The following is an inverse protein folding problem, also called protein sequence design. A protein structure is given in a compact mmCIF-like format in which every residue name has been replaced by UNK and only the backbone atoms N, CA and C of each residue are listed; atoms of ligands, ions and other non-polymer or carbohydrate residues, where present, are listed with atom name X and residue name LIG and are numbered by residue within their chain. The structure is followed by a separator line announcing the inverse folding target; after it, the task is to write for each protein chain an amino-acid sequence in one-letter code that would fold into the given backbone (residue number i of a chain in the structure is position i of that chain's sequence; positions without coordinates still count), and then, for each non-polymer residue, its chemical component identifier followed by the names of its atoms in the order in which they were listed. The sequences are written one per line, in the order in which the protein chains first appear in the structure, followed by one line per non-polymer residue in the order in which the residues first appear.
data_IF_325574392375
#
_entry.id   IF_325574392375
#
_cell.length_a   1.000
_cell.length_b   1.000
_cell.length_c   1.000
_cell.angle_alpha   90.00
_cell.angle_beta   90.00
_cell.angle_gamma   90.00
#
_symmetry.space_group_name_H-M   'P 1'
#
loop_
_entity.id
_entity.type
_entity.pdbx_description
1 polymer ?
#
# COMPACT_ATOMS: atom_id res chain seq x y z
N UNK A 1 -1.76 -14.90 21.15
CA UNK A 1 -1.27 -13.32 21.02
C UNK A 1 -1.38 -13.16 19.77
N UNK A 2 -1.57 -11.66 19.21
CA UNK A 2 -1.38 -11.08 18.07
C UNK A 2 0.11 -11.44 17.96
N UNK A 3 0.80 -11.06 16.91
CA UNK A 3 2.15 -10.56 16.13
C UNK A 3 2.14 -9.35 16.58
N UNK A 4 3.43 -8.54 17.22
CA UNK A 4 3.00 -7.19 16.91
C UNK A 4 4.64 -7.66 16.33
N UNK A 5 5.02 -6.54 15.52
CA UNK A 5 6.28 -5.94 14.93
C UNK A 5 7.03 -5.07 16.07
N UNK A 6 8.32 -5.18 16.12
CA UNK A 6 9.20 -4.86 16.98
C UNK A 6 9.79 -2.99 16.13
N UNK A 7 9.83 -2.47 16.26
CA UNK A 7 9.81 -1.27 15.91
C UNK A 7 10.13 -0.31 17.41
N UNK A 8 11.62 -0.02 17.63
CA UNK A 8 11.90 0.12 19.38
C UNK A 8 12.33 1.98 19.00
N UNK A 9 12.07 2.23 17.58
CA UNK A 9 12.67 3.63 17.83
C UNK A 9 11.92 4.70 16.24
N UNK A 10 11.89 5.37 16.69
CA UNK A 10 10.77 6.66 15.55
C UNK A 10 11.98 7.15 14.36
N UNK A 11 11.46 7.35 13.54
CA UNK A 11 12.64 8.09 12.60
C UNK A 11 13.36 7.35 12.02
N UNK A 12 14.33 7.62 11.28
CA UNK A 12 15.33 7.12 10.38
C UNK A 12 15.61 5.96 10.84
N UNK A 13 16.46 6.05 12.72
CA UNK A 13 16.99 5.20 13.19
C UNK A 13 15.77 4.13 13.80
N UNK A 14 15.14 4.30 13.85
CA UNK A 14 13.70 2.96 13.79
C UNK A 14 13.54 2.05 12.53
N UNK A 15 13.89 2.89 11.16
CA UNK A 15 13.74 2.53 10.12
C UNK A 15 14.86 1.28 9.51
N UNK A 16 16.24 2.07 10.10
CA UNK A 16 17.19 1.09 9.95
C UNK A 16 17.79 0.04 10.18
N UNK A 17 16.92 -0.15 11.94
CA UNK A 17 16.23 -1.15 12.77
C UNK A 17 15.54 -2.37 12.19
N UNK A 18 14.40 -2.09 11.45
CA UNK A 18 13.09 -2.25 10.74
C UNK A 18 13.66 -2.74 9.59
N UNK A 19 14.41 -2.28 8.51
CA UNK A 19 15.39 -2.81 7.57
C UNK A 19 15.92 -4.06 7.62
N UNK A 20 16.73 -3.97 8.67
CA UNK A 20 17.75 -4.83 9.06
C UNK A 20 16.80 -6.35 9.43
N UNK A 21 15.74 -6.41 10.44
CA UNK A 21 15.03 -7.16 11.16
C UNK A 21 13.81 -7.80 10.32
N UNK A 22 12.90 -6.83 9.18
CA UNK A 22 12.24 -7.19 8.66
C UNK A 22 12.02 -8.52 7.66
N UNK A 23 12.62 -8.89 7.49
CA UNK A 23 12.32 -10.57 6.41
C UNK A 23 12.58 -11.81 7.89
N UNK A 24 13.24 -11.49 9.06
CA UNK A 24 13.10 -12.22 10.37
C UNK A 24 11.80 -12.04 11.34
N UNK A 25 11.34 -10.60 10.85
CA UNK A 25 9.80 -10.48 11.53
C UNK A 25 8.82 -10.63 10.86
N UNK A 26 8.83 -10.49 9.76
CA UNK A 26 7.67 -11.19 8.87
C UNK A 26 7.62 -13.16 8.71
N UNK A 27 8.87 -13.28 8.42
CA UNK A 27 9.10 -15.18 8.87
C UNK A 27 7.88 -15.32 10.06
N UNK A 28 8.38 -14.60 11.48
CA UNK A 28 7.88 -14.98 12.84
C UNK A 28 6.38 -14.69 12.64
N UNK A 29 6.02 -13.51 11.32
CA UNK A 29 4.64 -12.73 11.80
C UNK A 29 3.96 -13.81 10.87
N UNK A 30 4.60 -14.58 9.40
CA UNK A 30 3.91 -15.62 8.71
C UNK A 30 3.80 -17.32 9.35
N UNK A 31 4.67 -17.48 10.43
CA UNK A 31 4.48 -18.68 11.19
C UNK A 31 3.29 -18.26 12.68
N UNK A 32 2.38 -17.14 13.13
CA UNK A 32 1.54 -17.06 13.72
C UNK A 32 0.42 -17.90 13.94
N UNK A 33 -0.05 -18.64 14.47
CA UNK A 33 -1.26 -19.29 14.42
C UNK A 33 -2.40 -18.74 13.99
N UNK A 34 -2.39 -17.60 13.50
CA UNK A 34 -3.62 -17.05 12.93
C UNK A 34 -3.34 -16.77 11.27
N UNK A 35 -2.44 -16.69 11.22
CA UNK A 35 -1.57 -16.42 9.90
C UNK A 35 -1.55 -17.99 8.89
N UNK A 36 -1.09 -18.82 9.96
CA UNK A 36 -1.05 -20.02 8.95
C UNK A 36 -1.93 -20.72 8.91
N UNK A 37 -3.46 -20.80 9.85
CA UNK A 37 -4.12 -21.18 9.99
C UNK A 37 -5.33 -20.41 8.92
N UNK A 38 -5.24 -19.08 8.59
CA UNK A 38 -5.97 -18.96 7.59
C UNK A 38 -5.27 -19.21 5.89
N UNK A 39 -4.22 -19.11 5.88
CA UNK A 39 -3.30 -19.77 4.28
C UNK A 39 -3.55 -20.73 4.16
N UNK A 40 -3.24 -21.95 5.10
CA UNK A 40 -3.68 -22.91 5.38
C UNK A 40 -4.90 -23.62 4.45
N UNK A 41 -6.08 -22.73 5.21
CA UNK A 41 -7.53 -22.95 4.43
C UNK A 41 -7.97 -22.63 3.72
N UNK A 42 -6.87 -21.07 3.10
CA UNK A 42 -6.64 -20.95 1.45
C UNK A 42 -6.11 -21.79 0.68
N UNK A 43 -5.40 -22.13 1.14
CA UNK A 43 -4.37 -23.12 -0.04
C UNK A 43 -5.49 -24.25 -0.43
N UNK A 44 -5.89 -25.24 0.33
CA UNK A 44 -6.57 -25.91 0.63
C UNK A 44 -7.90 -25.79 -0.38
N UNK A 45 -8.38 -24.80 -0.12
CA UNK A 45 -9.68 -24.67 -0.50
C UNK A 45 -10.42 -23.93 -1.98
N UNK A 46 -9.33 -22.54 -1.96
CA UNK A 46 -9.07 -21.74 -3.46
C UNK A 46 -9.29 -22.40 -4.88
N UNK A 47 -8.40 -23.40 -4.97
CA UNK A 47 -8.75 -24.34 -5.91
C UNK A 47 -9.64 -25.07 -6.08
N UNK A 48 -11.16 -24.71 -5.49
CA UNK A 48 -12.28 -25.61 -5.87
C UNK A 48 -12.95 -24.66 -6.34
N UNK A 49 -12.76 -23.02 -5.87
CA UNK A 49 -13.96 -21.61 -6.24
C UNK A 49 -13.57 -21.78 -7.69
N UNK A 50 -14.94 -21.10 -8.40
CA UNK A 50 -15.38 -20.93 -9.81
C UNK A 50 -15.82 -20.03 -10.10
N UNK A 51 -16.62 -19.68 -9.16
CA UNK A 51 -17.35 -17.96 -9.26
C UNK A 51 -17.48 -17.46 -8.12
N UNK A 52 -17.46 -15.75 -8.62
CA UNK A 52 -17.54 -15.00 -7.41
C UNK A 52 -18.47 -14.97 -6.60
N UNK A 53 -19.48 -15.59 -6.75
CA UNK A 53 -20.87 -16.39 -5.60
C UNK A 53 -20.01 -17.41 -5.00
N UNK A 54 -19.11 -18.31 -5.34
CA UNK A 54 -18.49 -19.13 -4.21
C UNK A 54 -17.50 -18.65 -3.61
N UNK A 55 -16.80 -17.42 -4.05
CA UNK A 55 -15.74 -16.73 -3.31
C UNK A 55 -16.58 -16.01 -1.80
N UNK A 56 -17.70 -15.27 -2.32
CA UNK A 56 -18.02 -14.53 -1.34
C UNK A 56 -18.83 -15.31 -0.50
N UNK A 57 -19.06 -16.07 -0.71
CA UNK A 57 -20.13 -17.07 0.36
C UNK A 57 -19.12 -17.71 1.57
N UNK A 58 -17.74 -18.06 1.10
CA UNK A 58 -16.38 -18.41 2.00
C UNK A 58 -16.04 -17.29 2.95
N UNK A 59 -16.18 -16.79 4.36
CA UNK A 59 -15.69 -15.74 4.50
C UNK A 59 -14.13 -15.80 5.08
N UNK A 60 -13.77 -17.21 4.86
CA UNK A 60 -12.64 -17.25 5.43
C UNK A 60 -11.83 -17.16 4.03
N UNK A 61 -12.21 -17.68 3.07
CA UNK A 61 -11.51 -17.36 1.56
C UNK A 61 -11.53 -15.64 1.16
N UNK A 62 -12.85 -15.07 1.34
CA UNK A 62 -12.76 -14.04 1.23
C UNK A 62 -11.84 -13.18 2.02
N UNK A 63 -11.77 -13.34 3.45
CA UNK A 63 -10.78 -12.49 4.11
C UNK A 63 -9.52 -12.59 3.27
N UNK A 64 -9.13 -13.73 3.29
CA UNK A 64 -7.27 -13.71 2.73
C UNK A 64 -7.23 -13.03 1.24
N UNK A 65 -8.22 -13.14 0.25
CA UNK A 65 -8.73 -12.85 -0.89
C UNK A 65 -8.77 -10.99 -1.02
N UNK A 66 -9.64 -10.50 -0.28
CA UNK A 66 -9.66 -8.95 0.15
C UNK A 66 -8.29 -8.87 0.59
N UNK A 67 -7.56 -9.38 2.13
CA UNK A 67 -6.63 -8.85 2.62
C UNK A 67 -5.38 -8.90 1.73
N UNK A 68 -5.28 -9.51 0.65
CA UNK A 68 -4.41 -9.33 -0.14
C UNK A 68 -3.81 -8.16 -1.49
N UNK A 69 -5.80 -7.61 -1.03
CA UNK A 69 -5.76 -6.21 -1.73
C UNK A 69 -5.65 -5.40 -1.10
N UNK A 70 -5.84 -5.13 0.16
CA UNK A 70 -6.08 -4.19 0.83
C UNK A 70 -7.15 -3.93 1.57
N UNK A 71 -8.25 -4.87 0.67
CA UNK A 71 -9.65 -4.57 0.41
C UNK A 71 -10.28 -5.00 2.23
N UNK A 72 -9.49 -5.17 3.38
CA UNK A 72 -10.43 -6.26 4.38
C UNK A 72 -11.60 -5.46 4.84
N UNK A 73 -11.55 -3.99 4.97
CA UNK A 73 -13.12 -3.64 4.93
C UNK A 73 -14.29 -3.80 4.72
N UNK A 74 -14.11 -4.15 3.28
CA UNK A 74 -15.08 -4.48 2.57
C UNK A 74 -15.66 -6.33 3.17
N UNK A 75 -14.78 -6.83 3.86
CA UNK A 75 -15.27 -8.26 4.18
C UNK A 75 -16.87 -8.38 4.59
N UNK A 76 -17.71 -7.46 4.84
CA UNK A 76 -19.32 -7.33 4.73
C UNK A 76 -19.88 -7.09 3.66
N UNK A 77 -19.42 -6.35 2.94
CA UNK A 77 -19.99 -5.43 1.52
C UNK A 77 -19.86 -6.92 0.35
N UNK A 78 -20.27 -8.02 0.50
CA UNK A 78 -20.50 -9.15 -0.51
C UNK A 78 -21.35 -8.47 -1.98
N UNK A 79 -22.47 -8.13 -1.99
CA UNK A 79 -23.12 -7.94 -2.51
C UNK A 79 -22.14 -6.81 -4.01
N UNK A 80 -21.43 -6.09 -3.33
CA UNK A 80 -20.72 -4.69 -3.91
C UNK A 80 -19.27 -6.07 -4.59
N UNK A 81 -18.93 -6.69 -3.28
CA UNK A 81 -17.49 -7.40 -4.42
C UNK A 81 -17.88 -8.36 -4.91
N UNK A 82 -18.61 -9.43 -4.80
CA UNK A 82 -19.25 -10.31 -5.87
C UNK A 82 -19.87 -9.09 -7.54
N UNK A 83 -20.31 -7.95 -7.29
CA UNK A 83 -20.80 -7.42 -8.43
C UNK A 83 -19.27 -7.29 -9.39
N UNK A 84 -18.33 -6.74 -8.63
CA UNK A 84 -17.20 -6.50 -9.37
C UNK A 84 -16.45 -7.30 -9.64
N UNK A 85 -16.07 -9.00 -9.08
CA UNK A 85 -15.99 -9.87 -9.65
C UNK A 85 -16.67 -10.75 -11.22
N UNK A 86 -17.48 -10.43 -10.86
CA UNK A 86 -18.72 -11.26 -12.03
C UNK A 86 -18.88 -9.73 -13.25
N UNK A 87 -18.47 -8.72 -12.99
CA UNK A 87 -18.39 -7.65 -14.35
C UNK A 87 -16.60 -7.72 -14.74
N UNK A 88 -15.77 -8.66 -13.79
CA UNK A 88 -14.15 -8.62 -14.26
C UNK A 88 -13.75 -7.24 -14.48
N UNK A 89 -12.76 -6.93 -15.18
CA UNK A 89 -11.41 -5.75 -15.10
C UNK A 89 -11.46 -5.79 -16.88
N UNK A 90 -11.70 -6.31 -18.13
CA UNK A 90 -11.44 -6.45 -19.08
C UNK A 90 -12.28 -5.05 -19.89
N UNK A 91 -13.66 -4.93 -19.64
CA UNK A 91 -14.36 -4.33 -19.94
C UNK A 91 -14.03 -3.02 -19.25
N UNK A 92 -14.40 -1.45 -20.36
CA UNK A 92 -13.66 -0.52 -20.23
C UNK A 92 -15.14 -0.57 -19.20
N UNK A 93 -16.22 -0.38 -19.61
CA UNK A 93 -17.66 -0.37 -18.73
C UNK A 93 -17.75 -1.45 -17.60
N UNK A 94 -17.14 -2.27 -17.36
CA UNK A 94 -16.97 -2.99 -15.90
C UNK A 94 -17.03 -1.89 -14.77
N UNK A 95 -17.58 -2.04 -13.59
CA UNK A 95 -17.49 -1.46 -12.55
C UNK A 95 -16.17 -1.43 -11.97
N UNK A 96 -15.08 -2.13 -11.52
CA UNK A 96 -14.07 -2.28 -11.42
C UNK A 96 -13.08 -1.09 -11.67
N UNK A 97 -13.04 -0.77 -12.94
CA UNK A 97 -12.44 0.31 -13.53
C UNK A 97 -12.88 1.16 -13.78
N UNK A 98 -14.45 1.85 -12.85
CA UNK A 98 -15.19 2.95 -12.96
C UNK A 98 -15.35 3.38 -11.43
N UNK A 99 -14.43 2.70 -10.64
CA UNK A 99 -14.09 2.90 -8.96
C UNK A 99 -12.73 3.79 -9.22
N UNK A 100 -13.18 5.05 -7.98
CA UNK A 100 -11.61 5.49 -7.74
C UNK A 100 -10.58 4.92 -7.24
N UNK A 101 -11.31 3.72 -6.39
CA UNK A 101 -9.74 2.89 -6.11
C UNK A 101 -9.62 1.90 -6.83
N UNK A 102 -8.38 1.80 -7.82
CA UNK A 102 -7.99 0.99 -8.58
C UNK A 102 -7.81 -0.07 -7.70
N UNK A 103 -7.63 -0.91 -6.90
CA UNK A 103 -7.46 -2.35 -5.85
C UNK A 103 -8.65 -3.21 -6.94
N UNK A 104 -9.75 -2.59 -6.46
CA UNK A 104 -10.97 -3.24 -7.00
C UNK A 104 -10.78 -3.83 -8.39
N UNK A 105 -10.14 -3.24 -9.10
CA UNK A 105 -9.80 -3.43 -10.74
C UNK A 105 -8.46 -5.11 -10.58
N UNK A 106 -8.19 -4.70 -9.82
CA UNK A 106 -6.68 -5.45 -9.46
C UNK A 106 -7.42 -6.84 -8.93
N UNK A 107 -7.96 -6.68 -8.21
CA UNK A 107 -8.61 -7.76 -7.38
C UNK A 107 -9.27 -8.07 -7.95
N UNK A 108 -10.52 -7.89 -9.30
CA UNK A 108 -11.00 -8.64 -10.33
C UNK A 108 -10.66 -9.16 -10.99
N UNK A 109 -9.29 -8.27 -11.48
CA UNK A 109 -8.34 -9.26 -12.97
C UNK A 109 -7.42 -10.67 -11.86
N UNK A 110 -7.30 -10.34 -10.94
CA UNK A 110 -5.94 -11.56 -10.19
C UNK A 110 -7.23 -12.94 -10.20
N UNK A 111 -8.29 -12.48 -9.80
CA UNK A 111 -9.05 -13.68 -9.54
C UNK A 111 -9.84 -14.08 -11.09
N UNK A 112 -10.34 -13.28 -12.18
CA UNK A 112 -10.93 -13.32 -13.46
C UNK A 112 -11.89 -14.11 -13.71
N UNK A 113 -12.99 -14.31 -12.61
CA UNK A 113 -14.13 -14.54 -12.72
C UNK A 113 -14.71 -13.91 -13.74
N UNK A 114 -15.14 -13.03 -14.24
CA UNK A 114 -15.72 -11.82 -14.71
C UNK A 114 -15.11 -11.71 -16.67
N UNK A 115 -13.42 -12.13 -16.38
CA UNK A 115 -12.57 -12.27 -17.54
C UNK A 115 -12.72 -13.43 -18.50
N UNK A 116 -12.69 -14.55 -17.70
CA UNK A 116 -12.35 -15.69 -18.15
C UNK A 116 -13.03 -16.70 -18.41
N UNK A 117 -13.64 -17.70 -19.08
CA UNK A 117 -14.01 -19.09 -18.82
C UNK A 117 -13.68 -19.93 -17.25
N UNK A 118 -12.40 -20.15 -17.65
CA UNK A 118 -12.10 -20.40 -16.41
C UNK A 118 -10.84 -19.22 -15.44
N UNK A 119 -11.24 -19.66 -14.29
CA UNK A 119 -11.26 -18.73 -13.20
C UNK A 119 -9.47 -18.53 -12.95
N UNK A 120 -8.78 -17.78 -12.48
CA UNK A 120 -7.53 -17.99 -12.03
C UNK A 120 -7.28 -18.82 -11.03
N UNK A 121 -8.29 -18.98 -9.79
CA UNK A 121 -8.52 -20.17 -9.11
C UNK A 121 -7.90 -21.17 -9.25
N UNK A 122 -8.11 -22.08 -10.47
CA UNK A 122 -7.85 -23.11 -10.87
C UNK A 122 -6.34 -23.76 -11.34
N UNK A 123 -5.47 -22.29 -11.25
CA UNK A 123 -4.19 -22.09 -11.61
C UNK A 123 -3.50 -23.14 -10.33
N UNK A 124 -2.22 -24.14 -10.41
CA UNK A 124 -1.80 -24.62 -9.17
C UNK A 124 -1.07 -23.76 -8.21
N UNK A 125 -0.60 -22.51 -8.95
CA UNK A 125 0.26 -21.45 -7.97
C UNK A 125 -0.22 -20.33 -7.64
N UNK A 126 -1.74 -20.25 -8.09
CA UNK A 126 -2.69 -19.54 -7.56
C UNK A 126 -3.25 -19.00 -5.99
N UNK A 127 -2.99 -20.11 -5.45
CA UNK A 127 -3.29 -20.06 -3.94
C UNK A 127 -1.53 -19.10 -3.29
N UNK A 128 -0.81 -19.63 -3.53
CA UNK A 128 0.73 -19.13 -3.09
C UNK A 128 0.92 -17.74 -3.66
N UNK A 129 0.36 -17.61 -4.73
CA UNK A 129 0.22 -15.85 -5.40
C UNK A 129 -0.62 -14.99 -4.40
N UNK A 130 -1.66 -15.44 -4.09
CA UNK A 130 -2.43 -14.67 -3.36
C UNK A 130 -1.94 -14.87 -1.74
N UNK A 131 -1.37 -15.67 -1.16
CA UNK A 131 -0.87 -16.00 0.33
C UNK A 131 0.14 -15.23 0.29
N UNK A 132 1.26 -14.88 -0.76
CA UNK A 132 2.69 -14.20 -0.39
C UNK A 132 1.47 -12.75 -0.69
N UNK A 133 0.82 -12.13 -1.17
CA UNK A 133 0.18 -10.88 -1.32
C UNK A 133 -0.34 -10.58 0.10
N UNK A 134 -1.08 -11.72 0.48
CA UNK A 134 -1.71 -11.49 1.87
C UNK A 134 -0.88 -11.47 2.75
N UNK A 135 0.11 -12.35 3.12
CA UNK A 135 0.73 -12.53 4.19
C UNK A 135 1.87 -10.38 4.21
N UNK A 136 2.18 -10.42 2.74
CA UNK A 136 2.53 -9.08 2.59
C UNK A 136 1.81 -7.99 3.27
N UNK A 137 0.74 -7.83 2.86
CA UNK A 137 -0.26 -7.11 3.30
C UNK A 137 -0.70 -6.79 4.53
N UNK A 138 -0.68 -7.93 5.24
CA UNK A 138 -0.98 -8.29 6.28
C UNK A 138 -0.14 -7.52 7.41
N UNK A 139 1.64 -7.99 7.10
CA UNK A 139 2.69 -7.75 7.59
C UNK A 139 2.62 -5.77 7.69
N UNK A 140 2.52 -5.63 6.59
CA UNK A 140 2.59 -4.17 6.19
C UNK A 140 1.34 -3.12 7.09
N UNK A 141 0.11 -3.83 7.30
CA UNK A 141 -0.51 -2.89 8.37
C UNK A 141 -0.43 -3.30 9.67
N UNK A 142 0.41 -4.51 9.99
CA UNK A 142 0.85 -4.62 11.41
C UNK A 142 1.91 -3.75 11.84
N UNK A 143 2.88 -3.30 10.56
CA UNK A 143 3.80 -2.32 10.92
C UNK A 143 3.25 -0.98 11.36
N UNK A 144 2.48 -1.21 10.24
CA UNK A 144 1.24 0.85 10.54
C UNK A 144 0.54 0.79 11.67
N UNK A 145 0.14 -0.10 12.21
CA UNK A 145 -0.44 -0.08 13.36
C UNK A 145 0.51 0.48 14.55
N UNK A 146 1.74 -0.14 14.21
CA UNK A 146 2.79 0.60 15.13
C UNK A 146 3.45 1.76 14.86
N UNK A 147 3.23 1.86 13.87
CA UNK A 147 3.88 3.11 12.97
C UNK A 147 4.10 3.67 11.80
N UNK A 148 2.64 4.37 11.34
CA UNK A 148 2.52 4.48 9.91
C UNK A 148 4.09 4.69 8.91
N UNK A 149 4.49 6.08 9.47
CA UNK A 149 5.58 5.96 8.35
C UNK A 149 6.62 5.20 8.08
N UNK A 150 6.73 3.90 9.21
CA UNK A 150 7.34 2.86 8.65
C UNK A 150 6.86 2.18 7.43
N UNK A 151 5.52 2.23 7.96
CA UNK A 151 4.60 1.21 6.78
C UNK A 151 4.74 1.85 5.31
N UNK A 152 4.71 3.19 5.61
CA UNK A 152 5.11 3.74 4.16
C UNK A 152 6.33 3.75 3.58
N UNK A 153 7.44 3.86 4.19
CA UNK A 153 8.48 2.93 4.13
C UNK A 153 8.71 1.89 3.32
N UNK A 154 8.31 0.91 4.08
CA UNK A 154 8.23 -0.28 4.23
C UNK A 154 8.12 -0.64 2.48
N UNK A 155 6.95 -0.42 1.97
CA UNK A 155 5.92 -0.13 0.65
C UNK A 155 6.25 0.53 -0.04
N UNK A 156 7.44 1.47 -0.44
CA UNK A 156 7.63 2.58 -1.33
C UNK A 156 8.02 1.56 -2.90
N UNK A 157 8.95 0.49 -2.64
CA UNK A 157 9.40 0.06 -3.62
C UNK A 157 8.57 -0.75 -4.16
N UNK A 158 7.44 -1.46 -3.21
CA UNK A 158 6.50 -1.90 -4.49
C UNK A 158 5.60 -1.29 -4.90
N UNK A 159 5.30 -0.21 -4.48
CA UNK A 159 4.09 0.75 -4.93
C UNK A 159 4.49 1.45 -5.81
N UNK A 160 6.09 1.79 -6.08
CA UNK A 160 6.68 2.79 -7.05
C UNK A 160 6.77 1.59 -8.29
N UNK A 161 7.06 0.28 -8.34
CA UNK A 161 7.31 -0.61 -9.57
C UNK A 161 5.71 -0.96 -10.02
N UNK A 162 4.43 -1.17 -9.36
CA UNK A 162 2.95 -0.78 -9.36
C UNK A 162 2.71 0.35 -10.50
N UNK A 163 3.23 1.66 -10.22
CA UNK A 163 2.94 2.42 -10.64
C UNK A 163 3.56 2.64 -12.07
N UNK A 164 4.94 2.06 -11.58
CA UNK A 164 5.89 2.14 -13.23
C UNK A 164 5.30 0.97 -14.50
N UNK A 165 4.57 -0.08 -13.76
CA UNK A 165 4.64 -1.19 -14.62
C UNK A 165 3.22 -1.13 -15.02
N UNK A 166 2.40 -0.13 -14.76
CA UNK A 166 0.74 0.75 -15.12
C UNK A 166 1.27 1.64 -16.50
N UNK A 167 1.76 2.57 -16.46
CA UNK A 167 2.43 3.50 -17.41
C UNK A 167 3.40 3.54 -18.09
N UNK A 168 4.11 3.87 -19.67
CA UNK A 168 5.46 3.57 -19.77
C UNK A 168 5.77 5.73 -19.90
N UNK A 169 4.97 6.14 -19.97
CA UNK A 169 5.47 7.63 -20.21
C UNK A 169 5.85 7.98 -18.72
N UNK A 170 6.72 8.95 -18.53
CA UNK A 170 7.00 9.60 -17.41
C UNK A 170 6.62 10.38 -16.42
N UNK A 171 5.50 11.64 -17.56
CA UNK A 171 4.38 12.16 -16.89
C UNK A 171 3.58 11.17 -15.91
N UNK A 172 2.97 9.96 -17.49
CA UNK A 172 1.72 9.37 -16.59
C UNK A 172 2.11 8.75 -15.15
N UNK A 173 3.55 8.68 -15.01
CA UNK A 173 4.50 7.96 -14.18
C UNK A 173 3.96 8.97 -12.97
N UNK A 174 4.47 10.17 -13.02
CA UNK A 174 4.19 11.23 -12.39
C UNK A 174 3.00 11.31 -11.40
N UNK A 175 1.80 11.04 -12.35
CA UNK A 175 0.05 11.78 -12.34
C UNK A 175 -0.29 10.39 -11.88
N UNK A 176 0.26 9.10 -11.93
CA UNK A 176 0.03 7.76 -10.87
C UNK A 176 0.32 7.83 -9.79
N UNK A 177 2.06 8.21 -9.38
CA UNK A 177 2.21 8.04 -7.93
C UNK A 177 1.67 9.37 -7.38
N UNK A 178 1.03 11.09 -7.98
CA UNK A 178 0.19 12.05 -7.23
C UNK A 178 -1.10 11.46 -6.80
N UNK A 179 -1.89 10.45 -7.91
CA UNK A 179 -3.13 9.71 -7.57
C UNK A 179 -2.95 8.46 -6.15
N UNK A 180 -1.92 8.18 -6.15
CA UNK A 180 -1.45 7.15 -4.97
C UNK A 180 -1.31 8.00 -3.43
N UNK A 181 -2.38 8.30 -2.80
CA UNK A 181 -1.81 9.23 -1.64
C UNK A 181 -1.20 8.65 -0.70
N UNK A 182 -0.56 7.48 -0.26
CA UNK A 182 0.11 6.87 0.40
C UNK A 182 1.96 7.28 -0.66
N UNK A 183 2.13 7.09 -1.83
CA UNK A 183 3.26 7.67 -2.29
C UNK A 183 3.02 8.55 -2.42
N UNK A 184 2.19 9.78 -2.94
CA UNK A 184 2.09 11.52 -2.89
C UNK A 184 2.33 11.81 -1.38
N UNK A 185 1.72 11.16 -0.38
CA UNK A 185 2.16 11.48 1.12
C UNK A 185 3.64 11.79 0.99
N UNK A 186 4.20 10.62 1.21
CA UNK A 186 5.70 10.22 0.76
C UNK A 186 6.55 11.42 0.52
N UNK A 187 6.07 11.61 -0.99
CA UNK A 187 6.94 12.49 -1.87
C UNK A 187 6.73 13.85 -1.74
N UNK A 188 5.22 14.54 -1.40
CA UNK A 188 5.15 15.90 -1.00
C UNK A 188 6.58 15.83 0.60
N UNK A 189 6.44 15.02 1.14
CA UNK A 189 7.23 15.45 2.91
C UNK A 189 8.48 14.85 2.40
N UNK A 190 8.76 14.40 2.11
CA UNK A 190 10.24 14.10 1.23
C UNK A 190 10.80 15.18 0.67
N UNK A 191 10.32 16.21 -0.47
CA UNK A 191 10.41 16.98 -1.24
C UNK A 191 10.28 18.19 -0.30
N UNK A 192 9.69 18.25 0.44
CA UNK A 192 9.29 19.42 1.65
C UNK A 192 8.24 20.12 1.09
N UNK A 193 7.08 19.56 0.69
CA UNK A 193 6.26 20.44 -0.05
C UNK A 193 5.42 20.70 1.14
N UNK A 194 4.50 21.78 1.22
CA UNK A 194 3.40 22.38 2.15
C UNK A 194 2.19 21.83 2.43
N UNK A 195 0.99 21.93 3.00
CA UNK A 195 0.21 21.21 2.71
C UNK A 195 -0.94 22.29 2.19
N UNK A 196 -0.35 24.01 1.37
CA UNK A 196 -1.02 23.94 0.39
C UNK A 196 -0.58 24.16 -0.54
N UNK A 197 0.14 22.60 -1.23
CA UNK A 197 0.60 22.34 -2.02
C UNK A 197 -0.52 21.74 -3.07
N UNK A 198 -0.76 21.34 -2.32
CA UNK A 198 -2.63 20.45 -2.81
C UNK A 198 -3.29 21.17 -3.68
N UNK A 199 -3.54 22.28 -3.50
CA UNK A 199 -4.34 23.19 -3.59
C UNK A 199 -4.15 24.37 -5.00
N UNK A 200 -2.88 23.86 -5.81
CA UNK A 200 -2.48 24.64 -7.24
C UNK A 200 -2.48 23.40 -8.17
N UNK A 201 -2.82 23.93 -9.39
CA UNK A 201 -3.18 23.12 -10.52
C UNK A 201 -2.47 21.84 -10.79
N UNK A 202 -3.07 20.33 -11.37
CA UNK A 202 -1.79 19.65 -11.14
C UNK A 202 -1.09 19.25 -11.81
N UNK A 203 -1.07 19.96 -12.81
CA UNK A 203 -0.29 20.31 -13.98
C UNK A 203 0.92 21.29 -12.99
N UNK A 204 0.70 22.10 -12.71
CA UNK A 204 1.92 23.00 -12.11
C UNK A 204 2.48 21.97 -10.79
N UNK A 205 1.58 21.29 -10.12
CA UNK A 205 2.05 20.07 -9.16
C UNK A 205 3.10 19.48 -9.56
N UNK A 206 2.82 18.53 -10.38
CA UNK A 206 3.87 17.88 -11.44
C UNK A 206 4.69 18.73 -11.94
N UNK A 207 5.06 19.72 -12.38
CA UNK A 207 5.95 20.85 -12.74
C UNK A 207 7.36 20.67 -11.28
N UNK A 208 6.62 21.12 -10.61
CA UNK A 208 7.16 21.31 -9.39
C UNK A 208 7.78 19.69 -8.64
N UNK A 209 7.35 18.68 -8.75
CA UNK A 209 7.35 17.45 -8.26
C UNK A 209 8.59 17.38 -9.17
N UNK A 210 8.59 17.38 -10.60
CA UNK A 210 9.66 17.07 -11.20
C UNK A 210 11.11 18.23 -11.49
N UNK A 211 11.02 19.35 -10.81
CA UNK A 211 11.84 19.88 -10.51
C UNK A 211 12.50 20.21 -9.28
N UNK A 212 11.68 19.97 -8.30
CA UNK A 212 12.09 19.09 -6.72
C UNK A 212 12.95 18.21 -6.88
N UNK A 213 12.28 16.98 -7.60
CA UNK A 213 13.28 15.70 -8.13
C UNK A 213 14.61 16.14 -8.26
N UNK A 214 14.39 16.57 -9.43
CA UNK A 214 15.68 17.16 -10.14
C UNK A 214 17.09 17.21 -9.11
N UNK A 215 16.05 18.76 -8.73
CA UNK A 215 17.02 19.15 -7.18
C UNK A 215 17.67 18.45 -6.10
N UNK A 216 16.95 17.51 -6.15
CA UNK A 216 17.20 16.63 -5.11
C UNK A 216 18.03 15.23 -5.28
N UNK A 217 17.68 14.59 -6.07
CA UNK A 217 18.06 13.19 -6.60
C UNK A 217 18.97 13.59 -8.07
N UNK A 218 18.72 14.48 -8.81
CA UNK A 218 19.37 14.57 -10.19
C UNK A 218 18.68 14.03 -11.07
N UNK A 219 17.34 13.66 -11.28
CA UNK A 219 16.61 13.00 -11.95
C UNK A 219 14.92 13.75 -11.94
N UNK A 220 14.50 13.46 -13.15
CA UNK A 220 12.88 14.22 -12.89
C UNK A 220 12.48 12.46 -13.40
N UNK A 221 13.36 11.67 -13.70
CA UNK A 221 12.87 10.21 -14.12
C UNK A 221 11.76 9.52 -12.89
N UNK A 222 10.58 9.00 -12.84
CA UNK A 222 10.19 8.19 -11.54
C UNK A 222 11.37 7.29 -11.93
N UNK A 223 11.24 6.46 -13.02
CA UNK A 223 11.94 5.10 -12.90
C UNK A 223 13.53 5.11 -12.25
N UNK A 224 14.05 6.40 -12.18
CA UNK A 224 15.19 6.25 -11.52
C UNK A 224 15.17 6.42 -10.16
N UNK A 225 14.05 7.13 -9.77
CA UNK A 225 13.91 6.92 -7.70
C UNK A 225 13.41 5.62 -7.84
N UNK A 226 12.78 4.58 -8.54
CA UNK A 226 13.09 3.62 -7.69
C UNK A 226 14.34 2.77 -7.79
N UNK A 227 15.53 3.50 -8.12
CA UNK A 227 16.83 2.65 -7.61
C UNK A 227 16.79 2.49 -6.35
N UNK A 228 17.43 1.54 -5.56
CA UNK A 228 17.66 0.79 -4.32
C UNK A 228 18.27 2.80 -3.45
N UNK A 229 19.12 2.99 -4.28
CA UNK A 229 19.48 4.30 -3.73
C UNK A 229 18.91 5.63 -3.32
N UNK A 230 18.16 5.62 -4.45
CA UNK A 230 17.16 6.73 -4.65
C UNK A 230 16.42 6.57 -3.66
N UNK A 231 15.48 5.15 -3.40
CA UNK A 231 14.94 5.12 -2.37
C UNK A 231 15.26 5.28 -1.10
N UNK A 232 16.55 4.55 -0.54
CA UNK A 232 17.02 4.97 0.61
C UNK A 232 17.11 6.82 0.96
N UNK A 233 17.48 7.09 0.03
CA UNK A 233 17.64 8.71 -0.06
C UNK A 233 16.31 9.21 0.61
N UNK A 234 15.67 8.48 -0.58
CA UNK A 234 13.51 9.14 -0.13
C UNK A 234 13.34 8.76 1.45
N UNK A 235 13.46 7.71 1.81
CA UNK A 235 13.05 7.19 2.96
C UNK A 235 13.30 7.93 4.02
N UNK A 236 15.31 8.35 3.60
CA UNK A 236 15.92 9.34 4.71
C UNK A 236 15.10 10.84 4.47
N UNK A 237 14.97 11.20 3.13
CA UNK A 237 14.46 12.40 3.47
C UNK A 237 13.19 12.28 4.38
N UNK A 238 12.10 11.71 3.92
CA UNK A 238 10.69 11.38 4.95
C UNK A 238 10.73 11.65 5.77
N UNK A 239 11.80 10.62 6.60
CA UNK A 239 12.02 9.87 7.59
C UNK A 239 12.13 11.14 8.73
N UNK A 240 13.12 12.11 8.50
CA UNK A 240 13.81 13.18 8.88
C UNK A 240 12.56 13.98 8.95
N UNK A 241 12.52 14.27 7.83
CA UNK A 241 11.29 15.52 7.86
C UNK A 241 9.79 15.62 8.84
N UNK A 242 9.64 14.12 8.63
CA UNK A 242 8.37 13.22 9.29
C UNK A 242 8.80 13.67 10.26
N UNK A 243 9.79 13.21 11.31
CA UNK A 243 9.86 13.90 12.76
C UNK A 243 10.52 15.02 12.91
N UNK A 244 10.66 16.39 11.98
CA UNK A 244 10.71 17.40 12.57
C UNK A 244 9.18 18.16 12.23
N UNK A 245 8.08 17.27 11.53
CA UNK A 245 7.13 17.76 11.67
C UNK A 245 6.02 17.55 13.11
N UNK A 246 6.11 16.28 13.18
CA UNK A 246 5.88 15.85 14.86
C UNK A 246 6.22 16.76 16.12
N UNK A 247 7.81 16.71 16.14
CA UNK A 247 8.14 17.76 17.06
C UNK A 247 7.74 18.74 17.67
N UNK A 248 8.00 19.56 16.04
CA UNK A 248 6.87 21.13 15.78
C UNK A 248 5.81 21.28 16.25
N UNK A 249 4.56 19.98 15.90
CA UNK A 249 3.49 19.60 16.72
C UNK A 249 3.56 19.79 18.17
N UNK A 250 4.01 19.27 18.80
CA UNK A 250 4.18 18.86 20.35
C UNK A 250 4.72 19.66 20.68
N UNK A 251 5.38 20.62 20.24
CA UNK A 251 5.88 21.95 20.98
C UNK A 251 4.90 22.75 21.42
N UNK A 252 3.96 22.95 19.66
CA UNK A 252 3.09 24.36 19.86
C UNK A 252 1.68 23.59 20.69
N UNK A 253 1.21 22.37 20.85
CA UNK A 253 1.10 22.15 21.93
C UNK A 253 0.91 22.37 23.37
N UNK A 254 2.32 22.06 23.68
CA UNK A 254 2.58 22.26 25.08
C UNK A 254 2.90 23.84 25.74
N UNK A 255 3.30 24.86 24.33
CA UNK A 255 3.06 26.35 24.77
C UNK A 255 1.68 26.84 24.99
N UNK A 256 0.83 26.17 23.65
CA UNK A 256 -0.53 26.30 24.01
C UNK A 256 -1.10 25.85 25.20
N UNK A 257 -1.21 24.89 25.76
CA UNK A 257 -1.38 24.48 27.50
C UNK A 257 -0.82 25.38 28.47
N UNK A 258 0.61 25.17 28.26
CA UNK A 258 1.06 26.17 29.18
C UNK A 258 0.61 27.72 29.35
N UNK A 259 0.04 27.98 28.19
CA UNK A 259 -1.05 29.48 27.69
C UNK A 259 -2.36 29.35 28.65
N UNK A 260 -2.86 27.97 28.38
CA UNK A 260 -4.05 28.48 28.99
C UNK A 260 -4.24 27.84 30.71
N UNK A 261 -3.31 26.97 30.97
CA UNK A 261 -3.13 27.16 32.43
C UNK A 261 -2.76 27.94 33.22
N UNK A 262 -2.46 29.60 33.22
CA UNK A 262 -1.64 30.83 33.33
C UNK A 262 -3.28 31.69 33.13
N UNK A 263 -3.91 31.28 32.89
CA UNK A 263 -5.27 32.15 33.02
C UNK A 263 -6.18 31.70 34.20
#
# INVERSE_FOLDING_TARGET
MTFQPVVPLSGYAGWLFLERTADQQRATFNESPSITRLTDTFRERIGDIRTAEDLVKDRELLEVALGAFGLDDDINNTFFIKKILEEGSIGTDALANKLSDSRYADFSEAFGFGDFDIPRTALSFFADEIIDRYEAKQFEQAVGEQDNDMRLALNLGPALNDVLDGTSTNNGQWYSMMGNEPLRSMFETALGFSSSFAAIDIDQQLEQFQARAEATFGTDQLSDLASPENQEKMIRLFMLRSEISDSSATSGASIALSLLQQI
#
